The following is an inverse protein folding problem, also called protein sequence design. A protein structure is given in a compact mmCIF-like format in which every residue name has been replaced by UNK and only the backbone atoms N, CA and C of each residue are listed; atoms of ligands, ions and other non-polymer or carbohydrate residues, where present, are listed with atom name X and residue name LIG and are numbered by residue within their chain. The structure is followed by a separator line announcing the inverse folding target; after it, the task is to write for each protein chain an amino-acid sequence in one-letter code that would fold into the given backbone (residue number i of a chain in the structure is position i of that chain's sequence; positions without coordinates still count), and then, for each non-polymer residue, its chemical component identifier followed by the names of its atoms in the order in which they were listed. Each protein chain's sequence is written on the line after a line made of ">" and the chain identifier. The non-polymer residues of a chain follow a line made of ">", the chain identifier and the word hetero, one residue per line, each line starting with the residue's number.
data_IF_538156128194
#
_entry.id   IF_538156128194
#
_cell.length_a   1.000
_cell.length_b   1.000
_cell.length_c   1.000
_cell.angle_alpha   90.00
_cell.angle_beta   90.00
_cell.angle_gamma   90.00
#
_symmetry.space_group_name_H-M   'P 1'
#
loop_
_entity.id
_entity.type
_entity.pdbx_description
1 polymer ?
#
# COMPACT_ATOMS: atom_id res chain seq x y z
N UNK A 1 -4.81 -9.04 2.44
CA UNK A 1 -4.98 -8.21 3.60
C UNK A 1 -4.48 -6.71 3.28
N UNK A 2 -5.17 -6.05 4.74
CA UNK A 2 -5.06 -4.62 4.57
C UNK A 2 -4.06 -3.91 5.30
N UNK A 3 -3.27 -3.37 4.96
CA UNK A 3 -2.74 -3.01 5.61
C UNK A 3 -2.19 -1.31 5.63
N UNK A 4 -2.84 -0.60 7.16
CA UNK A 4 -2.43 0.97 6.73
C UNK A 4 -1.17 1.25 6.15
N UNK A 5 -0.89 2.43 5.78
CA UNK A 5 0.14 2.72 4.97
C UNK A 5 1.02 3.16 6.01
N UNK A 6 2.19 1.96 5.84
CA UNK A 6 3.57 2.98 6.70
C UNK A 6 3.98 4.15 6.13
N UNK A 7 4.85 4.59 7.42
CA UNK A 7 5.34 6.00 7.51
C UNK A 7 6.14 6.51 5.89
N UNK A 8 7.51 5.17 6.04
CA UNK A 8 8.13 5.47 4.93
C UNK A 8 7.79 5.43 3.61
N UNK A 9 6.31 5.23 3.42
CA UNK A 9 6.22 4.75 1.79
C UNK A 9 4.80 5.88 1.22
N UNK A 10 5.17 6.65 2.16
CA UNK A 10 3.42 8.12 2.41
C UNK A 10 4.16 9.02 0.82
N UNK A 11 3.45 9.89 0.28
CA UNK A 11 3.88 10.26 -0.74
C UNK A 11 4.77 9.80 -2.15
N UNK A 12 4.88 8.47 -1.83
CA UNK A 12 5.51 7.64 -2.62
C UNK A 12 4.80 7.09 -3.83
N UNK A 13 4.85 6.84 -4.91
CA UNK A 13 4.55 6.39 -6.30
C UNK A 13 4.46 4.58 -5.53
N UNK A 14 3.21 4.24 -6.64
CA UNK A 14 3.55 2.91 -6.40
C UNK A 14 4.42 1.96 -6.94
N UNK A 15 5.17 2.85 -8.16
CA UNK A 15 6.48 2.37 -8.74
C UNK A 15 7.75 2.13 -8.06
N UNK A 16 7.57 3.06 -7.70
CA UNK A 16 8.63 3.88 -6.58
C UNK A 16 9.16 3.07 -5.12
N UNK A 17 7.82 2.50 -4.58
CA UNK A 17 7.64 1.59 -3.64
C UNK A 17 8.11 0.65 -3.89
N UNK A 18 7.77 -0.07 -5.41
CA UNK A 18 8.14 -1.66 -5.76
C UNK A 18 7.72 -2.94 -4.59
N UNK A 19 6.84 -2.43 -4.25
CA UNK A 19 5.54 -3.66 -4.02
C UNK A 19 5.74 -5.19 -4.15
N UNK A 20 5.53 -5.20 -5.71
CA UNK A 20 6.44 -6.89 -6.45
C UNK A 20 7.81 -6.65 -6.86
N UNK A 21 8.66 -5.87 -7.15
CA UNK A 21 9.83 -6.51 -7.21
C UNK A 21 10.65 -6.16 -5.79
N UNK A 22 10.07 -5.48 -4.57
CA UNK A 22 11.24 -5.63 -3.14
C UNK A 22 10.47 -6.45 -2.47
N UNK A 23 9.35 -7.06 -2.53
CA UNK A 23 8.62 -7.00 -1.38
C UNK A 23 8.24 -8.72 -1.69
N UNK A 24 7.68 -9.03 -3.18
CA UNK A 24 6.68 -9.88 -3.64
C UNK A 24 5.45 -9.80 -3.28
N UNK A 25 4.86 -8.73 -3.28
CA UNK A 25 3.60 -8.50 -2.66
C UNK A 25 2.82 -8.30 -4.40
N UNK A 26 1.84 -8.62 -3.76
CA UNK A 26 0.60 -7.96 -5.45
C UNK A 26 -0.09 -7.04 -4.76
N UNK A 27 -0.35 -6.39 -5.32
CA UNK A 27 -1.61 -4.94 -4.93
C UNK A 27 -2.52 -5.48 -4.89
N UNK A 28 -3.60 -5.63 -5.04
CA UNK A 28 -5.41 -5.89 -4.99
C UNK A 28 -5.52 -4.47 -5.47
N UNK A 29 -5.48 -3.36 -4.17
CA UNK A 29 -6.57 -2.10 -4.45
C UNK A 29 -5.87 -1.03 -3.04
N UNK A 30 -5.97 0.17 -3.84
CA UNK A 30 -5.97 1.36 -2.45
C UNK A 30 -7.32 1.62 -1.92
N UNK A 31 -7.52 1.82 -0.59
CA UNK A 31 -8.78 2.25 -0.15
C UNK A 31 -8.22 3.95 0.19
N UNK A 32 -8.75 4.74 -0.20
CA UNK A 32 -8.69 6.09 0.66
C UNK A 32 -9.80 6.75 1.99
N UNK A 33 -9.31 7.03 3.06
CA UNK A 33 -10.13 7.77 3.75
C UNK A 33 -10.72 8.71 3.62
N UNK A 34 -12.27 9.03 3.19
CA UNK A 34 -12.70 10.62 3.16
C UNK A 34 -13.87 10.33 4.40
N UNK A 35 -13.62 11.35 5.10
CA UNK A 35 -14.85 11.49 6.31
C UNK A 35 -14.40 10.82 6.85
N UNK A 36 -15.45 9.80 7.40
CA UNK A 36 -14.98 8.37 8.57
C UNK A 36 -15.15 7.17 7.64
N UNK A 37 -14.92 7.09 6.32
CA UNK A 37 -14.77 5.82 5.89
C UNK A 37 -14.12 5.65 4.88
N UNK A 38 -13.68 4.42 4.58
CA UNK A 38 -12.47 3.89 3.36
C UNK A 38 -12.77 3.35 2.07
N UNK A 39 -12.79 4.56 1.04
CA UNK A 39 -13.43 4.33 -0.74
C UNK A 39 -12.62 3.54 -1.11
N UNK A 40 -12.70 2.68 -1.98
CA UNK A 40 -11.72 2.24 -2.89
C UNK A 40 -11.83 3.71 -4.11
N UNK A 41 -10.30 3.64 -4.59
CA UNK A 41 -9.99 4.84 -5.43
C UNK A 41 -10.12 4.46 -6.82
N UNK A 42 -10.74 2.85 -7.24
CA UNK A 42 -10.82 3.06 -8.69
C UNK A 42 -9.53 1.72 -8.96
N UNK A 43 -9.15 2.08 -10.20
CA UNK A 43 -7.97 1.15 -10.16
C UNK A 43 -6.68 2.09 -9.96
N UNK A 44 -5.83 1.61 -8.99
CA UNK A 44 -4.17 2.49 -8.78
C UNK A 44 -3.39 1.71 -10.12
N UNK A 45 -2.47 2.84 -10.55
CA UNK A 45 -1.51 2.83 -11.44
C UNK A 45 0.03 2.91 -11.16
N UNK A 46 0.81 2.14 -11.77
CA UNK A 46 2.12 2.94 -10.73
C UNK A 46 2.56 4.34 -10.65
N UNK A 47 1.78 5.73 -11.31
CA UNK A 47 2.07 6.67 -10.72
C UNK A 47 1.09 7.52 -9.45
N UNK A 48 0.17 7.07 -9.29
CA UNK A 48 -0.65 6.65 -7.81
C UNK A 48 0.39 7.20 -6.53
N UNK A 49 0.09 7.61 -6.11
CA UNK A 49 0.64 8.47 -5.01
C UNK A 49 -0.07 7.48 -3.71
N UNK A 50 1.09 7.20 -2.44
CA UNK A 50 -0.16 6.55 -1.23
C UNK A 50 -0.34 7.72 -0.15
N UNK A 51 -1.14 8.21 0.21
CA UNK A 51 -1.07 8.78 1.40
C UNK A 51 -1.65 8.48 2.54
N UNK A 52 -1.03 9.94 3.55
CA UNK A 52 -1.99 9.29 4.97
C UNK A 52 -3.20 8.50 4.95
N UNK A 53 -3.24 7.39 5.79
CA UNK A 53 -4.57 6.97 6.14
C UNK A 53 -4.81 6.06 5.65
N UNK A 54 -4.51 6.15 3.96
CA UNK A 54 -4.49 4.95 3.35
C UNK A 54 -4.76 3.63 3.46
N UNK A 55 -5.44 2.88 3.45
CA UNK A 55 -4.99 1.40 3.32
C UNK A 55 -4.77 0.49 2.19
N UNK A 56 -3.47 -0.30 2.20
CA UNK A 56 -3.55 -0.89 0.94
C UNK A 56 -3.62 -2.66 0.73
N UNK A 57 -4.32 -3.21 0.25
CA UNK A 57 -4.96 -4.08 -0.17
C UNK A 57 -4.15 -4.89 -0.77
N UNK A 58 -3.40 -5.98 -0.24
CA UNK A 58 -2.01 -6.69 -0.27
C UNK A 58 -2.42 -7.99 -0.67
N UNK A 59 -2.40 -8.51 -1.41
CA UNK A 59 -1.45 -9.79 -1.48
C UNK A 59 -0.21 -10.90 -1.24
N UNK A 60 -0.35 -11.92 -0.82
CA UNK A 60 1.36 -12.49 -0.84
C UNK A 60 1.25 -12.90 0.73
N UNK A 61 2.32 -13.83 0.93
CA UNK A 61 2.39 -14.34 2.11
C UNK A 61 3.09 -13.03 3.69
N UNK A 62 2.65 -14.11 4.54
CA UNK A 62 2.37 -13.14 5.51
C UNK A 62 3.70 -12.77 6.23
N UNK A 63 4.91 -13.46 5.73
CA UNK A 63 6.10 -13.18 6.16
C UNK A 63 6.71 -12.00 5.32
N UNK A 64 6.43 -11.74 3.84
CA UNK A 64 6.56 -10.93 3.13
C UNK A 64 5.46 -9.79 3.32
N UNK A 65 4.74 -10.08 3.88
CA UNK A 65 3.95 -8.61 4.16
C UNK A 65 4.40 -7.95 5.65
N UNK A 66 4.80 -8.50 6.59
CA UNK A 66 5.67 -8.26 7.88
C UNK A 66 6.57 -7.36 7.81
N UNK A 67 7.64 -8.12 6.60
CA UNK A 67 8.92 -7.55 5.86
C UNK A 67 8.85 -6.03 5.90
N UNK A 68 7.34 -6.16 4.30
CA UNK A 68 7.50 -4.64 4.46
C UNK A 68 7.06 -3.80 5.50
N UNK A 69 6.00 -4.00 5.88
CA UNK A 69 6.11 -3.27 6.97
C UNK A 69 6.64 -2.70 8.17
N UNK A 70 7.65 -3.74 8.64
CA UNK A 70 8.67 -3.52 9.30
C UNK A 70 10.06 -2.68 8.66
N UNK A 71 10.20 -2.89 7.52
CA UNK A 71 11.17 -2.18 6.67
C UNK A 71 10.61 -0.18 6.66
N UNK A 72 9.76 -0.28 6.59
CA UNK A 72 9.14 1.17 6.75
C UNK A 72 8.11 1.75 7.34
N UNK A 73 8.39 1.40 8.81
CA UNK A 73 7.85 2.22 9.75
C UNK A 73 7.89 3.63 9.75
#
# INVERSE_FOLDING_TARGET
>A
MEVTAPRKVLGRSLSDIGLREKYNLNLVTLLRKTDDAHHIMGIPDARTLVEKDDLIVLFGKNSDINRFIEINQ
#
